data_IF_624662665794
#
_entry.id   IF_624662665794
#
_cell.length_a   1.000
_cell.length_b   1.000
_cell.length_c   1.000
_cell.angle_alpha   90.00
_cell.angle_beta   90.00
_cell.angle_gamma   90.00
#
_symmetry.space_group_name_H-M   'P 1'
#
loop_
_entity.id
_entity.type
_entity.pdbx_description
1 polymer ?
#
# COMPACT_ATOMS: atom_id res chain seq x y z
N UNK A 1 0.42 9.09 17.48
CA UNK A 1 0.23 8.10 16.40
C UNK A 1 1.47 7.45 16.06
N UNK A 2 1.67 6.08 16.48
CA UNK A 2 2.59 5.52 16.56
C UNK A 2 3.54 5.35 15.23
N UNK A 3 4.52 5.04 14.40
CA UNK A 3 4.76 4.87 13.25
C UNK A 3 6.33 3.51 13.32
N UNK A 4 6.11 2.68 12.74
CA UNK A 4 6.97 1.53 12.79
C UNK A 4 8.65 2.78 12.59
N UNK A 5 8.61 3.52 11.84
CA UNK A 5 9.98 4.66 11.66
C UNK A 5 10.26 5.00 12.76
N UNK A 6 9.80 4.76 14.06
CA UNK A 6 9.96 5.66 14.92
C UNK A 6 10.96 4.47 15.82
N UNK A 7 10.42 3.16 15.89
CA UNK A 7 11.16 2.15 16.30
C UNK A 7 12.34 1.83 15.88
N UNK A 8 11.92 1.97 14.59
CA UNK A 8 13.54 2.09 13.79
C UNK A 8 14.59 2.60 14.09
N UNK A 9 14.23 4.12 14.02
CA UNK A 9 15.24 4.80 14.63
C UNK A 9 15.60 4.96 15.81
N UNK A 10 14.99 3.99 17.06
CA UNK A 10 15.24 3.86 18.79
C UNK A 10 16.03 2.53 18.68
N UNK A 11 15.46 1.44 17.56
CA UNK A 11 17.03 0.35 17.52
C UNK A 11 17.82 0.93 16.91
N UNK A 12 18.16 1.28 15.89
CA UNK A 12 19.37 1.87 15.34
C UNK A 12 19.95 3.28 15.56
N UNK A 13 20.35 3.62 16.74
CA UNK A 13 20.70 5.08 17.14
C UNK A 13 21.60 5.37 16.00
N UNK A 14 22.93 4.79 15.44
CA UNK A 14 23.62 4.85 14.99
C UNK A 14 23.08 5.13 12.98
N UNK A 15 22.40 4.79 13.22
CA UNK A 15 21.53 4.68 11.23
C UNK A 15 20.20 6.57 11.38
N UNK A 16 20.37 6.99 9.90
CA UNK A 16 19.92 7.56 9.84
C UNK A 16 18.51 6.92 8.69
N UNK A 17 17.44 7.22 9.13
CA UNK A 17 15.99 7.40 8.51
C UNK A 17 15.20 8.08 7.86
N UNK A 18 15.48 7.81 7.03
CA UNK A 18 14.81 9.38 5.75
C UNK A 18 13.24 8.59 5.11
N UNK A 19 12.33 9.40 5.75
CA UNK A 19 11.39 9.18 5.19
C UNK A 19 10.94 9.72 4.01
N UNK A 20 10.41 9.25 2.95
CA UNK A 20 10.61 10.02 1.69
C UNK A 20 8.79 9.63 1.27
N UNK A 21 8.56 8.76 1.60
CA UNK A 21 6.71 8.61 1.57
C UNK A 21 5.51 9.72 1.98
N UNK A 22 4.86 9.51 1.00
CA UNK A 22 3.75 10.79 0.98
C UNK A 22 2.64 10.06 1.07
N UNK A 23 1.41 10.67 2.02
CA UNK A 23 0.38 9.72 1.76
C UNK A 23 -0.63 10.09 0.77
N UNK A 24 -1.09 9.05 0.26
CA UNK A 24 -2.31 8.92 -1.10
C UNK A 24 -0.89 8.61 -2.25
N UNK A 25 0.22 8.33 -2.06
CA UNK A 25 1.03 8.40 -3.40
C UNK A 25 1.47 7.20 -3.83
N UNK A 26 1.36 6.07 -4.84
CA UNK A 26 1.83 5.55 -5.59
C UNK A 26 3.20 5.33 -6.11
N UNK A 27 3.98 4.37 -7.25
CA UNK A 27 4.54 3.97 -7.09
C UNK A 27 4.98 5.21 -9.18
N UNK A 28 3.82 5.89 -9.36
CA UNK A 28 3.94 6.95 -9.99
C UNK A 28 4.06 7.99 -9.58
N UNK A 29 4.05 8.61 -8.62
CA UNK A 29 4.57 9.49 -8.36
C UNK A 29 5.52 9.87 -7.63
N UNK A 30 6.53 8.26 -6.74
CA UNK A 30 7.30 7.87 -6.09
C UNK A 30 8.57 8.35 -7.19
N UNK A 31 8.25 7.32 -8.71
CA UNK A 31 9.24 7.44 -9.77
C UNK A 31 9.57 8.97 -10.38
N UNK A 32 8.24 10.01 -10.11
CA UNK A 32 8.78 11.52 -10.76
C UNK A 32 9.57 12.25 -9.77
N UNK A 33 9.70 11.87 -8.15
CA UNK A 33 10.16 12.69 -6.87
C UNK A 33 11.62 11.79 -6.91
N UNK A 34 11.62 10.83 -7.37
CA UNK A 34 12.63 10.00 -7.04
C UNK A 34 14.10 10.34 -7.39
N UNK A 35 14.40 11.24 -8.44
CA UNK A 35 15.66 11.74 -8.62
C UNK A 35 15.91 12.46 -7.63
N UNK A 36 15.32 13.80 -7.12
CA UNK A 36 15.45 14.63 -6.43
C UNK A 36 15.28 14.51 -4.68
N UNK A 37 14.44 13.31 -4.77
CA UNK A 37 14.63 12.26 -3.45
C UNK A 37 16.29 11.90 -3.03
N UNK A 38 16.45 11.23 -4.03
CA UNK A 38 17.74 10.35 -4.09
C UNK A 38 19.10 11.37 -4.44
N UNK A 39 19.04 12.32 -4.63
CA UNK A 39 19.61 13.07 -4.74
C UNK A 39 20.24 13.98 -3.32
N UNK A 40 19.26 14.36 -2.94
CA UNK A 40 18.88 15.34 -1.32
C UNK A 40 19.14 13.93 -0.35
N UNK A 41 19.11 12.95 -0.78
CA UNK A 41 19.45 11.70 0.32
C UNK A 41 19.74 10.32 -0.15
N UNK A 42 21.22 10.27 -0.57
CA UNK A 42 21.49 9.28 -1.55
C UNK A 42 21.66 8.03 -0.30
N UNK A 43 20.73 7.12 -0.79
CA UNK A 43 20.84 5.92 0.60
C UNK A 43 21.61 4.99 0.00
N UNK A 44 22.16 4.04 1.37
CA UNK A 44 23.31 2.90 1.94
C UNK A 44 21.91 1.67 1.35
N UNK A 45 20.98 2.02 1.72
CA UNK A 45 19.73 0.86 1.81
C UNK A 45 18.38 1.39 1.44
N UNK A 46 17.84 1.08 0.32
CA UNK A 46 16.68 1.39 -0.17
C UNK A 46 15.61 1.03 0.38
N UNK A 47 14.63 1.42 1.21
CA UNK A 47 13.20 0.79 1.65
C UNK A 47 12.33 1.03 1.04
N UNK A 48 11.57 0.05 -0.24
CA UNK A 48 9.85 0.16 -0.22
C UNK A 48 8.75 -0.04 -0.12
N UNK A 49 7.98 0.17 0.01
CA UNK A 49 6.56 -0.32 0.44
C UNK A 49 5.58 -0.72 -0.37
N UNK A 50 5.01 -2.00 -0.79
CA UNK A 50 3.82 -1.91 -1.51
C UNK A 50 2.64 -2.89 -0.91
N UNK A 51 1.56 -1.64 -1.59
CA UNK A 51 0.23 -2.65 -0.42
C UNK A 51 -0.34 -3.58 -1.39
N UNK A 52 -0.90 -4.80 -1.48
CA UNK A 52 -1.52 -5.48 -2.60
C UNK A 52 -2.80 -5.18 -2.17
N UNK A 53 -3.24 -4.84 -3.38
CA UNK A 53 -4.62 -3.88 -3.90
C UNK A 53 -4.08 -2.56 -4.39
N UNK A 54 -4.14 -1.58 -3.18
CA UNK A 54 -4.20 -0.01 -3.26
C UNK A 54 -3.12 0.33 -4.13
N UNK A 55 -2.10 -0.48 -4.14
CA UNK A 55 -0.98 0.61 -4.91
C UNK A 55 -1.17 0.11 -6.82
N UNK A 56 -1.91 -1.11 -6.96
CA UNK A 56 -2.03 -1.43 -8.16
C UNK A 56 -3.47 -0.53 -8.72
N UNK A 57 -4.43 -0.21 -7.77
CA UNK A 57 -5.71 0.70 -8.19
C UNK A 57 -4.86 2.01 -8.56
N UNK A 58 -4.52 2.63 -7.71
CA UNK A 58 -3.45 3.68 -7.69
C UNK A 58 -3.00 4.02 -8.95
N UNK A 59 -2.17 2.91 -9.44
CA UNK A 59 -2.00 2.76 -11.30
C UNK A 59 -2.94 3.01 -11.97
N UNK A 60 -4.11 2.44 -12.12
CA UNK A 60 -4.86 2.89 -13.09
C UNK A 60 -6.16 2.53 -12.13
N UNK A 61 -7.41 3.23 -12.87
CA UNK A 61 -8.73 3.22 -11.93
C UNK A 61 -9.97 2.48 -13.01
N UNK A 62 -11.02 2.35 -12.82
CA UNK A 62 -11.95 1.80 -13.28
C UNK A 62 -12.71 3.20 -14.03
N UNK A 63 -12.98 3.47 -15.22
CA UNK A 63 -13.31 4.73 -15.73
C UNK A 63 -13.98 4.29 -16.31
N UNK A 64 -15.20 3.41 -16.39
CA UNK A 64 -15.91 3.12 -17.24
C UNK A 64 -17.08 2.25 -16.63
N UNK A 65 -17.23 2.33 -15.31
CA UNK A 65 -18.36 1.59 -14.76
C UNK A 65 -19.59 2.46 -14.39
N UNK A 66 -20.33 1.97 -14.96
CA UNK A 66 -22.16 2.48 -14.94
C UNK A 66 -22.59 3.17 -13.38
N UNK A 67 -22.12 2.25 -12.60
CA UNK A 67 -22.47 2.25 -10.76
C UNK A 67 -21.48 3.78 -10.48
N UNK A 68 -20.89 4.49 -10.98
CA UNK A 68 -19.92 5.39 -10.59
C UNK A 68 -20.64 6.39 -11.66
N UNK A 69 -20.87 7.77 -10.79
CA UNK A 69 -21.30 8.88 -11.84
C UNK A 69 -19.85 9.38 -12.47
N UNK A 70 -20.67 10.04 -13.88
CA UNK A 70 -20.36 10.41 -14.76
C UNK A 70 -18.94 10.92 -14.57
N UNK A 71 -19.23 11.97 -13.64
CA UNK A 71 -18.34 13.04 -13.34
C UNK A 71 -17.19 12.32 -12.66
N UNK A 72 -17.40 11.53 -11.83
CA UNK A 72 -16.13 10.71 -11.06
C UNK A 72 -15.30 10.12 -11.91
N UNK A 73 -16.00 9.31 -12.96
CA UNK A 73 -15.23 8.00 -14.13
C UNK A 73 -14.69 9.12 -14.84
N UNK A 74 -15.30 10.86 -15.40
CA UNK A 74 -14.09 11.50 -15.73
C UNK A 74 -12.81 11.89 -15.28
N UNK A 75 -13.20 12.35 -13.90
CA UNK A 75 -12.32 12.42 -13.22
C UNK A 75 -10.99 11.28 -12.82
N UNK A 76 -11.25 10.23 -12.62
CA UNK A 76 -10.51 8.83 -12.83
C UNK A 76 -9.66 8.52 -13.89
N UNK A 77 -10.71 8.77 -15.36
CA UNK A 77 -9.72 9.12 -16.35
C UNK A 77 -8.77 9.83 -16.49
N UNK A 78 -8.85 11.21 -16.43
CA UNK A 78 -7.77 12.18 -16.63
C UNK A 78 -6.90 11.87 -15.56
N UNK A 79 -7.19 11.35 -14.14
CA UNK A 79 -6.65 11.38 -13.16
C UNK A 79 -5.24 10.41 -13.59
N UNK A 80 -5.88 9.33 -14.20
CA UNK A 80 -4.43 8.52 -14.68
C UNK A 80 -3.83 8.34 -16.16
N UNK A 81 -4.05 10.17 -16.77
CA UNK A 81 -2.84 10.22 -17.87
C UNK A 81 -2.18 11.49 -16.93
N UNK A 82 -2.60 12.23 -16.42
CA UNK A 82 -1.80 13.42 -15.05
C UNK A 82 -1.62 13.63 -13.65
N UNK A 83 -0.37 12.94 -13.38
CA UNK A 83 -0.18 13.45 -11.79
C UNK A 83 -0.44 14.85 -11.38
N UNK A 84 -0.79 15.81 -12.47
CA UNK A 84 -1.02 17.30 -12.22
C UNK A 84 -2.24 17.26 -11.63
N UNK A 85 -3.52 16.48 -12.32
CA UNK A 85 -4.72 16.54 -11.61
C UNK A 85 -4.40 16.06 -10.46
N UNK A 86 -4.18 15.04 -10.14
CA UNK A 86 -3.73 14.01 -8.90
C UNK A 86 -3.25 15.34 -7.70
N UNK A 87 -2.26 15.92 -8.30
CA UNK A 87 -1.84 17.14 -7.12
C UNK A 87 -2.48 17.84 -6.96
N UNK A 88 -3.18 18.57 -7.68
CA UNK A 88 -4.70 19.45 -7.48
C UNK A 88 -5.30 18.88 -6.62
N UNK A 89 -6.36 17.52 -6.86
CA UNK A 89 -7.17 17.12 -6.11
C UNK A 89 -6.38 16.92 -4.61
N UNK A 90 -5.38 16.40 -4.20
CA UNK A 90 -4.30 16.56 -3.27
C UNK A 90 -4.23 17.90 -2.48
N UNK A 91 -4.16 18.67 -3.06
CA UNK A 91 -4.07 19.89 -2.56
C UNK A 91 -5.59 20.61 -2.11
N UNK A 92 -6.07 20.06 -3.03
CA UNK A 92 -7.44 20.50 -2.69
C UNK A 92 -8.04 19.89 -1.69
N UNK A 93 -7.94 18.70 -1.13
CA UNK A 93 -8.47 18.09 0.00
C UNK A 93 -7.57 18.69 1.34
N UNK A 94 -6.02 18.91 1.11
CA UNK A 94 -5.80 19.67 2.23
C UNK A 94 -5.88 20.58 2.38
N UNK A 95 -6.51 21.43 1.70
CA UNK A 95 -6.99 22.94 2.18
C UNK A 95 -8.41 22.98 2.57
N UNK A 96 -8.95 22.18 2.02
CA UNK A 96 -10.73 21.37 2.49
C UNK A 96 -10.59 20.93 4.01
N UNK A 97 -9.84 20.28 4.79
CA UNK A 97 -8.96 20.31 5.96
C UNK A 97 -9.17 21.05 6.81
N UNK A 98 -8.01 21.79 6.19
CA UNK A 98 -7.40 23.50 6.88
C UNK A 98 -8.64 24.26 7.22
N UNK A 99 -10.09 24.55 6.20
CA UNK A 99 -10.91 25.14 6.66
C UNK A 99 -12.28 24.67 7.26
N UNK A 100 -11.83 23.18 7.62
CA UNK A 100 -13.32 22.55 8.53
C UNK A 100 -14.56 22.35 7.77
N UNK A 101 -14.27 22.76 6.27
CA UNK A 101 -15.24 21.92 5.53
C UNK A 101 -14.90 21.11 5.14
N UNK A 102 -13.94 20.12 5.47
CA UNK A 102 -13.71 18.10 5.23
C UNK A 102 -15.02 17.64 6.23
N UNK A 103 -15.95 17.85 5.92
CA UNK A 103 -17.31 17.17 7.20
C UNK A 103 -17.13 15.99 7.34
N UNK A 104 -16.56 14.88 6.40
CA UNK A 104 -17.03 13.51 5.79
C UNK A 104 -16.16 12.61 5.18
N UNK A 105 -14.68 12.89 5.58
CA UNK A 105 -13.46 11.87 6.06
C UNK A 105 -12.40 12.27 6.60
N UNK A 106 -12.75 12.24 7.80
CA UNK A 106 -11.98 11.98 8.83
C UNK A 106 -12.29 10.61 8.81
N UNK A 107 -11.32 9.10 7.85
CA UNK A 107 -11.25 8.07 7.87
C UNK A 107 -10.81 7.59 9.51
N UNK A 108 -11.87 7.23 10.37
CA UNK A 108 -11.77 7.49 11.82
C UNK A 108 -10.58 5.76 12.27
N UNK A 109 -9.54 6.49 11.75
CA UNK A 109 -8.67 5.91 12.50
C UNK A 109 -8.65 5.40 14.02
N UNK A 110 -9.71 4.27 14.29
CA UNK A 110 -10.22 4.77 15.67
C UNK A 110 -10.46 3.09 15.53
N UNK A 111 -9.97 2.81 17.10
CA UNK A 111 -10.71 1.24 17.36
C UNK A 111 -12.22 1.29 17.52
N UNK A 112 -12.90 1.74 16.44
CA UNK A 112 -14.19 1.11 17.13
C UNK A 112 -14.49 -0.24 16.09
N UNK A 113 -15.32 -1.10 16.59
CA UNK A 113 -15.94 -1.87 16.06
C UNK A 113 -16.54 -1.78 14.74
N UNK A 114 -16.51 -2.84 13.66
CA UNK A 114 -17.04 -3.15 12.46
C UNK A 114 -18.33 -1.98 12.18
N UNK A 115 -18.01 -1.39 11.36
CA UNK A 115 -19.58 -0.91 10.80
C UNK A 115 -19.36 -0.33 8.92
N UNK A 116 -20.58 -0.98 8.06
CA UNK A 116 -20.84 -1.11 7.15
C UNK A 116 -20.66 1.17 7.34
N UNK A 117 -21.60 1.64 8.03
CA UNK A 117 -21.52 3.25 8.11
C UNK A 117 -20.74 3.81 8.43
N UNK A 118 -19.63 3.72 9.25
CA UNK A 118 -18.28 4.04 9.06
C UNK A 118 -17.39 3.67 8.37
N UNK A 119 -16.97 2.25 7.86
CA UNK A 119 -16.28 2.04 6.85
C UNK A 119 -16.15 3.48 5.60
N UNK A 120 -14.94 3.50 5.27
CA UNK A 120 -14.51 4.39 4.62
C UNK A 120 -15.21 4.52 3.37
N UNK A 121 -15.84 5.98 3.04
CA UNK A 121 -16.38 5.93 1.78
C UNK A 121 -15.84 5.88 0.26
N UNK A 122 -14.30 5.90 0.61
CA UNK A 122 -13.41 5.96 -0.20
C UNK A 122 -13.24 4.32 -0.89
N UNK A 123 -13.19 3.61 0.47
CA UNK A 123 -12.98 2.48 0.33
C UNK A 123 -14.32 1.48 -0.34
N UNK A 124 -15.58 2.09 0.13
CA UNK A 124 -16.88 1.51 -0.63
C UNK A 124 -16.79 1.70 -1.94
N UNK A 125 -16.64 3.06 -2.19
CA UNK A 125 -16.94 3.85 -3.71
C UNK A 125 -16.12 2.90 -4.35
N UNK A 126 -14.58 2.48 -4.36
CA UNK A 126 -13.62 1.63 -4.92
C UNK A 126 -14.29 -0.10 -5.47
N UNK A 127 -14.76 -0.23 -3.87
CA UNK A 127 -15.79 -2.22 -4.11
C UNK A 127 -16.83 -1.81 -5.27
N UNK A 128 -17.59 -0.93 -5.13
CA UNK A 128 -18.87 -0.19 -6.00
C UNK A 128 -18.16 -0.13 -7.07
N UNK A 129 -16.71 0.22 -7.63
CA UNK A 129 -16.08 0.04 -9.09
C UNK A 129 -15.63 -1.55 -9.04
N UNK A 130 -15.15 -1.82 -8.69
CA UNK A 130 -14.29 -3.06 -9.01
C UNK A 130 -14.53 -4.18 -7.37
N UNK A 131 -15.51 -4.70 -7.64
CA UNK A 131 -16.07 -5.79 -6.59
C UNK A 131 -14.52 -6.61 -6.89
N UNK A 132 -13.83 -6.98 -7.71
CA UNK A 132 -12.72 -8.07 -7.78
C UNK A 132 -11.38 -7.29 -7.28
N UNK A 133 -11.48 -6.02 -7.23
CA UNK A 133 -9.92 -5.52 -7.08
C UNK A 133 -8.84 -6.12 -6.20
N UNK A 134 -9.05 -6.70 -4.89
CA UNK A 134 -8.67 -7.34 -4.17
C UNK A 134 -8.20 -8.52 -4.38
N UNK A 135 -8.81 -9.38 -5.05
CA UNK A 135 -8.55 -11.02 -5.84
C UNK A 135 -7.51 -10.25 -6.96
N UNK A 136 -7.95 -9.88 -8.02
CA UNK A 136 -7.19 -9.41 -8.76
C UNK A 136 -5.97 -9.08 -8.93
N UNK A 137 -5.71 -8.26 -7.21
CA UNK A 137 -4.57 -7.77 -7.10
C UNK A 137 -3.75 -8.68 -6.86
N UNK A 138 -4.32 -9.80 -6.03
CA UNK A 138 -3.43 -10.72 -4.83
C UNK A 138 -3.16 -11.73 -6.23
N UNK A 139 -4.17 -12.17 -6.87
CA UNK A 139 -3.59 -13.28 -8.36
C UNK A 139 -2.89 -12.40 -9.30
N UNK A 140 -2.85 -11.31 -9.49
CA UNK A 140 -2.21 -10.07 -10.38
C UNK A 140 -3.08 -11.17 -11.85
N UNK A 141 -4.29 -10.94 -11.80
CA UNK A 141 -4.91 -11.48 -13.10
C UNK A 141 -5.55 -10.11 -14.06
N UNK A 142 -5.86 -10.73 -14.89
CA UNK A 142 -6.64 -8.96 -15.41
C UNK A 142 -5.90 -8.35 -15.98
N UNK A 143 -6.65 -6.72 -15.47
CA UNK A 143 -6.12 -4.96 -15.62
C UNK A 143 -5.22 -5.09 -14.54
N UNK A 144 -5.00 -5.85 -13.39
CA UNK A 144 -4.37 -5.87 -12.06
C UNK A 144 -2.73 -6.48 -12.35
N UNK A 145 -2.92 -7.45 -13.21
CA UNK A 145 -1.52 -7.93 -13.60
C UNK A 145 -1.03 -6.94 -14.24
N UNK A 146 -1.77 -6.36 -15.44
CA UNK A 146 -0.20 -5.09 -16.60
C UNK A 146 -0.42 -4.05 -15.82
N UNK A 147 -1.42 -3.69 -14.18
CA UNK A 147 -0.56 -2.90 -13.74
C UNK A 147 0.40 -2.88 -12.50
N UNK A 148 0.75 -4.44 -12.37
CA UNK A 148 2.06 -4.72 -11.41
C UNK A 148 3.03 -4.94 -12.42
N UNK A 149 2.85 -5.06 -14.00
CA UNK A 149 3.86 -4.81 -14.49
C UNK A 149 4.83 -3.68 -14.95
N UNK A 150 3.48 -2.78 -14.89
CA UNK A 150 3.98 -1.14 -14.63
C UNK A 150 4.79 -0.66 -13.24
N UNK A 151 3.93 -1.23 -12.35
CA UNK A 151 4.66 -0.68 -11.03
C UNK A 151 6.18 -1.21 -11.09
N UNK A 152 6.62 -2.61 -11.66
CA UNK A 152 7.58 -3.20 -11.70
C UNK A 152 8.96 -2.22 -12.53
N UNK A 153 8.23 -1.80 -13.90
CA UNK A 153 8.47 -0.83 -14.72
C UNK A 153 9.41 0.49 -13.89
N UNK A 154 8.49 0.82 -13.42
CA UNK A 154 8.49 2.30 -12.47
C UNK A 154 9.49 1.83 -11.62
N UNK A 155 9.57 0.86 -10.71
CA UNK A 155 10.73 0.39 -9.90
C UNK A 155 11.90 0.19 -10.42
N UNK A 156 12.03 -0.18 -11.15
CA UNK A 156 13.29 -0.63 -12.13
C UNK A 156 14.26 0.90 -12.51
N UNK A 157 13.08 1.73 -12.96
CA UNK A 157 13.46 3.25 -13.18
C UNK A 157 14.27 3.80 -11.84
N UNK A 158 13.54 3.39 -10.77
CA UNK A 158 14.00 4.43 -9.50
C UNK A 158 15.54 3.24 -9.42
N UNK A 159 15.76 2.27 -9.32
CA UNK A 159 16.50 1.32 -9.03
C UNK A 159 18.07 2.02 -10.33
N UNK A 160 17.57 1.86 -11.00
CA UNK A 160 18.93 2.76 -12.14
C UNK A 160 19.67 4.07 -11.44
N UNK A 161 18.49 4.72 -10.54
CA UNK A 161 19.06 6.02 -10.59
C UNK A 161 19.48 5.97 -9.07
N UNK A 162 19.91 4.94 -8.60
CA UNK A 162 20.28 4.07 -7.07
C UNK A 162 21.97 4.98 -7.26
N UNK A 163 22.68 5.75 -5.94
CA UNK A 163 23.67 5.66 -6.05
C UNK A 163 24.69 4.36 -5.71
N UNK A 164 25.74 3.88 -6.67
CA UNK A 164 26.91 2.90 -6.50
C UNK A 164 27.05 2.18 -5.29
N UNK A 165 26.80 3.13 -3.91
CA UNK A 165 26.79 2.55 -2.68
C UNK A 165 25.63 1.98 -2.09
N UNK A 166 24.58 2.44 -2.92
CA UNK A 166 23.32 1.67 -2.53
C UNK A 166 23.25 0.18 -2.95
N UNK A 167 23.88 -0.73 -1.59
CA UNK A 167 24.12 -1.73 -2.25
C UNK A 167 23.01 -2.96 -2.03
N UNK A 168 22.33 -2.58 -1.15
CA UNK A 168 20.58 -2.85 -0.88
C UNK A 168 19.20 -2.37 -1.40
N UNK A 169 18.34 -3.50 -1.25
CA UNK A 169 17.14 -2.22 -1.61
C UNK A 169 16.44 -3.65 -1.11
N UNK A 170 15.17 -3.01 0.16
CA UNK A 170 14.11 -3.97 0.66
C UNK A 170 12.71 -3.39 0.34
N UNK A 171 12.20 -4.61 -0.46
CA UNK A 171 10.84 -3.98 -1.37
C UNK A 171 9.88 -5.59 -0.59
N UNK A 172 8.93 -4.43 0.86
CA UNK A 172 8.27 -4.58 1.58
C UNK A 172 6.75 -5.03 0.64
N UNK A 173 6.26 -6.08 0.87
CA UNK A 173 4.79 -6.77 0.30
C UNK A 173 3.78 -6.35 1.70
N UNK A 174 3.39 -5.27 2.02
CA UNK A 174 2.20 -5.37 2.91
C UNK A 174 0.72 -5.96 2.43
N UNK A 175 0.83 -7.15 2.88
CA UNK A 175 -0.98 -7.70 2.39
C UNK A 175 -2.01 -6.68 2.59
N UNK A 176 -2.71 -6.99 2.33
CA UNK A 176 -4.51 -6.77 2.19
C UNK A 176 -4.45 -7.42 3.56
N UNK A 177 -5.47 -6.39 4.24
CA UNK A 177 -6.79 -7.06 5.72
C UNK A 177 -7.21 -8.69 5.03
N UNK A 178 -7.77 -8.63 3.90
CA UNK A 178 -8.75 -9.45 3.51
C UNK A 178 -7.69 -11.23 3.21
N UNK A 179 -6.39 -10.65 3.27
CA UNK A 179 -5.41 -11.86 3.12
C UNK A 179 -4.89 -12.15 4.39
N UNK A 180 -5.14 -11.45 5.68
CA UNK A 180 -4.38 -11.24 6.92
C UNK A 180 -5.69 -12.11 7.51
N UNK A 181 -6.61 -12.07 7.57
CA UNK A 181 -7.54 -12.71 8.22
C UNK A 181 -9.13 -12.84 7.53
N UNK A 182 -9.58 -13.88 7.45
CA UNK A 182 -11.08 -14.22 7.49
C UNK A 182 -12.16 -13.40 8.10
N UNK A 183 -11.93 -12.92 8.85
CA UNK A 183 -12.67 -11.56 9.83
C UNK A 183 -12.70 -10.73 8.75
N UNK A 184 -11.51 -10.17 8.28
CA UNK A 184 -11.90 -9.19 7.00
C UNK A 184 -12.12 -9.25 6.15
N UNK A 185 -11.62 -10.04 5.63
CA UNK A 185 -12.58 -10.88 4.28
C UNK A 185 -14.08 -10.75 4.29
N UNK A 186 -14.78 -10.98 5.13
CA UNK A 186 -16.48 -11.25 5.63
C UNK A 186 -16.66 -9.93 5.76
N UNK A 187 -15.89 -8.94 6.42
CA UNK A 187 -16.69 -7.55 6.49
C UNK A 187 -16.59 -6.81 4.90
N UNK A 188 -15.22 -7.21 4.24
CA UNK A 188 -15.02 -6.33 3.10
C UNK A 188 -15.77 -6.67 1.86
N UNK A 189 -16.50 -7.93 1.74
CA UNK A 189 -17.67 -8.59 1.24
C UNK A 189 -19.23 -7.95 1.35
N UNK A 190 -18.81 -7.45 2.92
CA UNK A 190 -20.50 -6.67 3.05
C UNK A 190 -20.10 -5.20 2.38
N UNK A 191 -18.85 -5.10 2.20
CA UNK A 191 -19.24 -3.57 1.57
C UNK A 191 -19.07 -3.69 0.24
N UNK A 192 -19.35 -4.72 -0.91
CA UNK A 192 -19.56 -4.76 -1.96
C UNK A 192 -18.37 -5.68 -2.56
N UNK A 193 -17.42 -6.12 -2.38
CA UNK A 193 -16.49 -6.69 -2.52
C UNK A 193 -17.03 -8.40 -2.78
N UNK A 194 -16.37 -8.90 -4.47
CA UNK A 194 -16.50 -10.12 -4.52
C UNK A 194 -16.68 -11.33 -3.25
N UNK A 195 -17.23 -12.21 -3.19
CA UNK A 195 -16.38 -13.41 -2.07
C UNK A 195 -15.21 -13.87 -2.11
N UNK A 196 -14.31 -13.88 -1.00
CA UNK A 196 -13.03 -14.71 -1.37
C UNK A 196 -13.20 -16.22 -1.09
N UNK A 197 -12.22 -16.72 -2.20
CA UNK A 197 -11.81 -17.31 -2.00
C UNK A 197 -10.45 -18.15 -1.29
N UNK A 198 -10.46 -19.41 -0.37
CA UNK A 198 -9.65 -19.46 0.82
C UNK A 198 -8.23 -19.20 0.14
N UNK A 199 -7.59 -19.45 -0.91
CA UNK A 199 -6.99 -19.17 -1.43
C UNK A 199 -5.90 -17.67 -1.51
N UNK A 200 -6.98 -16.54 -0.78
CA UNK A 200 -6.28 -15.23 -0.62
C UNK A 200 -5.80 -15.29 0.50
N UNK A 201 -5.87 -16.55 1.20
CA UNK A 201 -4.72 -16.43 3.23
C UNK A 201 -3.65 -17.28 2.56
N UNK A 202 -3.45 -17.71 1.20
CA UNK A 202 -2.04 -18.10 0.62
C UNK A 202 -0.69 -17.89 1.24
N UNK A 203 0.45 -18.49 1.79
CA UNK A 203 1.48 -17.51 2.12
C UNK A 203 2.10 -16.88 0.75
N UNK A 204 2.26 -17.82 -0.39
CA UNK A 204 2.53 -17.67 -1.49
C UNK A 204 1.34 -17.39 -2.51
N UNK A 205 1.87 -16.00 -3.81
CA UNK A 205 0.56 -16.41 -3.72
C UNK A 205 1.08 -15.11 -5.56
N UNK A 206 0.24 -14.88 -6.37
CA UNK A 206 0.80 -14.52 -8.08
C UNK A 206 1.56 -12.85 -7.85
N UNK A 207 1.21 -12.05 -7.09
CA UNK A 207 1.70 -10.89 -7.25
C UNK A 207 2.94 -11.26 -6.38
N UNK A 208 3.06 -11.70 -5.14
CA UNK A 208 4.40 -11.26 -4.61
C UNK A 208 5.14 -12.18 -5.37
N UNK A 209 5.30 -13.52 -6.18
CA UNK A 209 5.84 -14.37 -6.93
C UNK A 209 6.71 -13.69 -7.96
N UNK A 210 5.83 -13.11 -8.90
CA UNK A 210 5.84 -11.92 -9.80
C UNK A 210 6.77 -11.10 -9.35
N UNK A 211 7.01 -10.54 -8.14
CA UNK A 211 7.65 -9.46 -8.23
C UNK A 211 9.23 -9.98 -7.60
N UNK A 212 9.33 -11.53 -7.10
CA UNK A 212 10.19 -11.83 -6.44
C UNK A 212 11.19 -12.60 -8.11
N UNK A 213 10.39 -13.68 -9.07
CA UNK A 213 10.87 -13.45 -9.99
C UNK A 213 11.60 -12.40 -10.97
N UNK A 214 10.65 -11.67 -11.21
CA UNK A 214 11.19 -10.76 -12.04
C UNK A 214 12.81 -9.49 -10.95
N UNK A 215 12.84 -9.86 -10.13
CA UNK A 215 14.05 -9.44 -8.80
C UNK A 215 14.99 -11.00 -8.72
N UNK A 216 14.96 -11.79 -9.19
CA UNK A 216 15.87 -13.34 -8.86
C UNK A 216 17.14 -12.85 -8.97
N UNK A 217 17.51 -12.28 -10.39
CA UNK A 217 18.43 -11.88 -10.83
C UNK A 217 19.65 -10.83 -9.95
N UNK A 218 19.03 -9.99 -9.44
CA UNK A 218 19.63 -9.02 -8.87
C UNK A 218 19.70 -9.63 -7.02
N UNK A 219 21.00 -9.51 -6.85
CA UNK A 219 21.44 -10.04 -5.75
C UNK A 219 20.97 -8.54 -4.82
N UNK A 220 21.08 -7.69 -5.17
CA UNK A 220 20.98 -6.22 -4.54
C UNK A 220 19.43 -6.26 -3.80
N UNK A 221 18.74 -6.84 -4.48
CA UNK A 221 17.19 -6.41 -4.35
C UNK A 221 16.16 -7.85 -3.22
N UNK A 222 16.52 -7.62 -1.85
CA UNK A 222 15.49 -8.62 -1.49
C UNK A 222 13.74 -8.27 -1.08
N UNK A 223 13.02 -9.34 -1.76
CA UNK A 223 11.21 -8.94 -1.47
C UNK A 223 10.62 -9.85 -0.14
N UNK A 224 9.63 -8.86 0.70
CA UNK A 224 9.56 -9.42 1.94
C UNK A 224 8.35 -9.46 1.91
N UNK A 225 7.51 -10.86 2.18
CA UNK A 225 6.35 -10.34 2.65
C UNK A 225 6.37 -10.51 4.04
N UNK A 226 4.77 -9.70 4.53
CA UNK A 226 4.57 -9.51 5.48
C UNK A 226 3.83 -10.53 5.89
N UNK A 227 3.04 -11.21 4.44
CA UNK A 227 1.72 -11.81 4.98
C UNK A 227 1.82 -12.76 6.36
N UNK A 228 2.88 -13.82 6.28
CA UNK A 228 2.80 -14.95 7.23
C UNK A 228 3.01 -14.49 8.74
N UNK A 229 3.62 -13.18 9.08
CA UNK A 229 3.83 -12.64 10.43
C UNK A 229 2.57 -12.26 10.83
N UNK A 230 1.71 -11.49 9.51
CA UNK A 230 0.49 -10.75 10.00
C UNK A 230 -0.82 -11.71 10.34
N UNK A 231 -0.62 -12.94 9.40
CA UNK A 231 -1.53 -13.95 9.70
C UNK A 231 -1.20 -14.28 11.07
N UNK A 232 0.02 -15.02 11.59
CA UNK A 232 0.08 -15.54 13.15
C UNK A 232 -0.18 -14.49 14.02
N UNK A 233 -0.06 -13.24 14.04
CA UNK A 233 0.27 -11.83 15.12
C UNK A 233 -1.67 -11.57 15.19
N UNK A 234 -2.12 -11.53 13.75
CA UNK A 234 -3.54 -11.09 14.43
C UNK A 234 -4.44 -12.39 14.22
N UNK A 235 -5.15 -11.54 16.03
CA UNK A 235 -5.85 -12.38 16.50
C UNK A 235 -7.56 -12.04 16.97
N UNK A 236 -8.24 -12.31 17.49
CA UNK A 236 -9.96 -11.89 17.83
C UNK A 236 -9.36 -11.29 19.16
N UNK A 237 -8.63 -10.83 19.81
CA UNK A 237 -8.01 -9.63 20.73
C UNK A 237 -7.03 -9.31 20.18
N UNK A 238 -6.45 -9.31 19.73
CA UNK A 238 -5.26 -8.22 18.54
C UNK A 238 -5.10 -8.11 17.18
N UNK A 239 -6.02 -7.50 16.99
CA UNK A 239 -6.37 -6.59 14.81
C UNK A 239 -4.96 -6.10 14.85
N UNK A 240 -4.41 -6.39 13.86
CA UNK A 240 -3.54 -5.20 13.06
C UNK A 240 -4.04 -4.37 11.99
N UNK A 241 -5.21 -4.50 11.91
CA UNK A 241 -5.69 -3.28 11.07
C UNK A 241 -7.06 -2.84 11.24
N UNK A 242 -7.09 -1.40 11.36
CA UNK A 242 -8.56 -0.89 11.42
C UNK A 242 -9.85 -1.38 11.20
N UNK A 243 -10.79 -1.94 11.95
CA UNK A 243 -12.08 -2.74 11.15
C UNK A 243 -12.28 -1.90 10.62
N UNK A 244 -12.71 0.11 10.55
CA UNK A 244 -13.22 0.30 9.64
C UNK A 244 -12.42 0.90 8.25
N UNK A 245 -11.57 0.42 8.04
CA UNK A 245 -10.47 1.31 7.79
C UNK A 245 -9.22 0.12 7.34
N UNK A 246 -8.68 -0.21 5.92
CA UNK A 246 -7.81 -1.26 5.59
C UNK A 246 -6.57 -0.84 5.78
N UNK A 247 -6.31 0.38 6.73
CA UNK A 247 -5.12 0.92 6.87
C UNK A 247 -4.08 0.04 8.63
N UNK A 248 -3.30 -0.41 8.37
CA UNK A 248 -2.75 -1.02 9.80
C UNK A 248 -2.99 0.08 11.15
N UNK A 249 -3.53 -0.56 12.16
CA UNK A 249 -3.34 0.20 13.50
C UNK A 249 -1.65 0.34 13.86
N UNK A 250 -2.03 0.69 15.42
CA UNK A 250 -1.06 1.05 16.58
C UNK A 250 -0.14 -0.46 16.40
N UNK A 251 -1.12 -1.58 16.61
CA UNK A 251 -0.44 -3.06 16.75
C UNK A 251 -0.07 -3.36 15.35
N UNK A 252 -0.43 -3.69 14.31
CA UNK A 252 0.12 -3.84 13.02
C UNK A 252 1.38 -2.51 12.54
N UNK A 253 1.33 -1.77 12.80
CA UNK A 253 2.40 -0.32 12.83
C UNK A 253 3.52 -1.03 13.98
N UNK A 254 3.35 -1.74 15.08
CA UNK A 254 4.13 -2.01 16.20
C UNK A 254 4.92 -3.70 14.93
N UNK A 255 3.77 -4.36 14.76
CA UNK A 255 4.74 -5.77 14.66
C UNK A 255 5.50 -5.62 12.97
N UNK A 256 5.30 -4.75 12.17
CA UNK A 256 5.87 -4.45 11.24
C UNK A 256 7.03 -3.94 10.93
N UNK A 257 7.22 -3.16 12.32
CA UNK A 257 8.68 -2.62 13.05
C UNK A 257 9.45 -3.52 13.90
N UNK A 258 8.74 -4.36 14.20
CA UNK A 258 9.57 -5.69 15.06
C UNK A 258 10.52 -6.49 14.32
N UNK A 259 9.19 -6.51 12.94
CA UNK A 259 10.06 -7.38 11.85
C UNK A 259 10.91 -6.86 11.22
N UNK A 260 10.70 -5.67 10.88
CA UNK A 260 11.86 -4.60 10.22
C UNK A 260 13.09 -4.53 10.72
N UNK A 261 13.34 -4.44 11.98
CA UNK A 261 14.48 -4.55 13.56
C UNK A 261 14.96 -5.92 13.20
N UNK A 262 14.25 -6.99 13.12
CA UNK A 262 14.87 -8.37 13.28
C UNK A 262 15.23 -8.18 11.65
N UNK A 263 14.97 -8.54 10.55
CA UNK A 263 15.52 -7.99 9.28
C UNK A 263 16.67 -7.00 9.18
N UNK A 264 16.80 -5.71 9.88
CA UNK A 264 17.89 -4.99 9.61
C UNK A 264 19.10 -5.66 11.04
N UNK A 265 18.60 -6.43 11.63
CA UNK A 265 19.95 -6.82 12.59
C UNK A 265 20.73 -8.06 11.76
N UNK A 266 20.03 -9.00 11.42
CA UNK A 266 20.67 -9.92 10.32
C UNK A 266 21.32 -8.94 9.26
N UNK A 267 21.17 -7.90 9.01
CA UNK A 267 22.42 -7.38 7.84
C UNK A 267 23.37 -6.21 8.55
N UNK A 268 23.77 -6.31 9.74
CA UNK A 268 24.64 -5.64 10.09
C UNK A 268 26.00 -6.50 10.57
#
# INVERSE_FOLDING_TARGET
>A
TFSYIQLLRDSFPDLAFVNAATPGSGILEAAVIARERLKRFPPDVLMVQVYVGNDLWDIRKTCDNPNISTIRNGYWYWSDYSLFIRALNYKLGQYKSRVGVATETRELKQELPFSIDLYSKREKLIFQAEPDLIQHSVFAEDKRGADLLRWLQKMDHILAMLPKRAQRVLILVIPHCAQVNQFYADHISTLGATPFTPAIHQPEYPFLTQIQQHYAGNPRVNVFSLLPVFQQKDTTGHRLYYENDPHLNTAGQMILGQTLVSVLKDYQ
#
